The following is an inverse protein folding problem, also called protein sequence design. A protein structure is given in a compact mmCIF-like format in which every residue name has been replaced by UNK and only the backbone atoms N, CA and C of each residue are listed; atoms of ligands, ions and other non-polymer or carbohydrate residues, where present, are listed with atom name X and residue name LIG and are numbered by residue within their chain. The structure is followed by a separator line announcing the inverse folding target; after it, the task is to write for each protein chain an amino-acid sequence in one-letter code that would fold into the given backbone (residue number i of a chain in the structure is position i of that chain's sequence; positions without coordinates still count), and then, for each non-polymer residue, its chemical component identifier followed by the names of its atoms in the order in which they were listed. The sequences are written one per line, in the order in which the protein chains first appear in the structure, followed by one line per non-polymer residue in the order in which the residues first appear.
data_IF_755650732850
#
_entry.id   IF_755650732850
#
_cell.length_a   1.000
_cell.length_b   1.000
_cell.length_c   1.000
_cell.angle_alpha   90.00
_cell.angle_beta   90.00
_cell.angle_gamma   90.00
#
_symmetry.space_group_name_H-M   'P 1'
#
loop_
_entity.id
_entity.type
_entity.pdbx_description
1 polymer ?
#
# COMPACT_ATOMS: atom_id res chain seq x y z
N UNK A 1 4.08 -36.94 2.49
CA UNK A 1 3.08 -36.85 3.68
C UNK A 1 3.68 -36.57 4.87
N UNK A 2 4.19 -35.68 4.86
CA UNK A 2 4.62 -35.38 6.33
C UNK A 2 4.16 -35.36 7.39
N UNK A 3 4.23 -36.13 8.25
CA UNK A 3 4.44 -35.99 9.79
C UNK A 3 4.26 -35.50 10.82
N UNK A 4 3.74 -34.43 11.52
CA UNK A 4 3.78 -33.33 12.72
C UNK A 4 4.07 -34.50 13.84
N UNK A 5 5.45 -34.49 14.36
CA UNK A 5 5.30 -34.96 16.19
C UNK A 5 6.13 -34.25 16.77
N UNK A 6 6.42 -33.34 17.62
CA UNK A 6 7.29 -33.06 18.45
C UNK A 6 7.83 -34.14 19.70
N UNK A 7 9.02 -34.01 20.05
CA UNK A 7 9.85 -34.30 20.67
C UNK A 7 11.24 -33.75 20.94
N UNK A 8 11.89 -32.89 21.39
CA UNK A 8 13.14 -32.88 21.59
C UNK A 8 14.19 -31.68 21.60
N UNK A 9 13.63 -30.91 22.14
CA UNK A 9 14.82 -30.34 23.39
C UNK A 9 14.30 -28.48 23.57
N UNK A 10 14.50 -28.73 25.30
CA UNK A 10 14.17 -27.21 25.92
C UNK A 10 15.01 -26.13 25.35
N UNK A 11 14.54 -25.32 24.77
CA UNK A 11 15.29 -24.29 24.43
C UNK A 11 14.80 -23.45 25.97
N UNK A 12 16.02 -22.45 26.43
CA UNK A 12 15.71 -21.96 27.60
C UNK A 12 14.31 -21.09 27.48
N UNK A 13 13.57 -20.66 28.36
CA UNK A 13 12.41 -19.73 28.56
C UNK A 13 12.87 -18.60 28.84
N UNK A 14 12.61 -17.86 27.59
CA UNK A 14 11.83 -16.56 28.14
C UNK A 14 10.21 -16.14 28.69
N UNK A 15 10.79 -15.73 30.02
CA UNK A 15 9.35 -15.33 30.03
C UNK A 15 8.77 -14.60 29.70
N UNK A 16 7.23 -14.38 29.28
CA UNK A 16 6.33 -13.52 29.58
C UNK A 16 5.38 -14.14 29.64
N UNK A 17 4.63 -14.19 30.87
CA UNK A 17 3.60 -15.16 31.36
C UNK A 17 1.80 -14.78 30.68
N UNK A 18 1.86 -14.47 29.61
CA UNK A 18 0.64 -14.17 28.43
C UNK A 18 0.63 -15.32 27.43
N UNK A 19 -1.10 -15.72 27.71
CA UNK A 19 -1.97 -16.83 26.73
C UNK A 19 -1.92 -16.28 25.76
N UNK A 20 -0.79 -16.88 24.55
CA UNK A 20 -0.70 -16.44 23.33
C UNK A 20 -2.52 -16.64 22.61
N UNK A 21 -3.21 -17.25 23.39
CA UNK A 21 -4.68 -17.41 22.42
C UNK A 21 -5.43 -15.97 23.02
N UNK A 22 -5.06 -15.63 23.93
CA UNK A 22 -5.69 -13.70 24.40
C UNK A 22 -5.05 -13.04 23.43
N UNK A 23 -3.99 -13.02 22.23
CA UNK A 23 -3.40 -12.22 21.47
C UNK A 23 -4.63 -11.66 20.41
N UNK A 24 -4.87 -10.32 20.39
CA UNK A 24 -5.95 -9.71 19.79
C UNK A 24 -6.25 -9.70 18.22
N UNK A 25 -4.56 -10.38 18.11
CA UNK A 25 -4.29 -10.00 16.13
C UNK A 25 -3.40 -10.85 16.10
N UNK A 26 -2.72 -11.55 15.09
CA UNK A 26 -1.91 -12.52 14.98
C UNK A 26 -0.91 -11.68 14.72
N UNK A 27 -1.22 -10.88 14.34
CA UNK A 27 0.51 -9.32 14.37
C UNK A 27 0.83 -9.22 15.68
N UNK A 28 0.70 -9.34 16.84
CA UNK A 28 0.63 -9.18 17.93
C UNK A 28 1.90 -10.42 18.75
N UNK A 29 2.12 -11.27 17.47
CA UNK A 29 2.45 -12.42 17.64
C UNK A 29 3.56 -12.74 17.27
N UNK A 30 4.87 -13.55 17.38
CA UNK A 30 6.52 -13.95 16.95
C UNK A 30 6.33 -15.48 16.86
N UNK A 31 7.36 -15.60 16.33
CA UNK A 31 7.95 -17.27 15.83
C UNK A 31 9.46 -17.40 15.88
N UNK A 32 10.19 -17.96 16.37
CA UNK A 32 11.65 -18.30 16.33
C UNK A 32 11.83 -19.09 14.63
N UNK A 33 12.31 -18.40 13.73
CA UNK A 33 13.03 -19.18 12.22
C UNK A 33 13.84 -19.97 12.81
N UNK A 34 14.33 -20.62 11.85
CA UNK A 34 15.33 -21.82 11.29
C UNK A 34 17.07 -21.48 11.68
N UNK A 35 17.03 -20.07 11.74
CA UNK A 35 18.40 -19.58 12.58
C UNK A 35 18.02 -19.10 13.83
N UNK A 36 16.96 -19.16 14.35
CA UNK A 36 17.48 -18.94 15.82
C UNK A 36 16.87 -17.90 15.87
N UNK A 37 15.94 -16.90 14.89
CA UNK A 37 15.92 -15.26 15.31
C UNK A 37 14.43 -15.59 15.50
N UNK A 38 14.23 -14.43 16.46
CA UNK A 38 12.73 -13.98 16.59
C UNK A 38 12.24 -13.25 15.58
N UNK A 39 11.20 -13.90 14.76
CA UNK A 39 10.37 -13.18 13.82
C UNK A 39 9.16 -12.89 14.29
N UNK A 40 8.64 -11.25 14.31
CA UNK A 40 7.35 -10.48 14.70
C UNK A 40 6.48 -11.07 13.01
N UNK A 41 5.14 -11.43 13.68
CA UNK A 41 4.35 -11.83 12.70
C UNK A 41 3.55 -10.55 11.54
N UNK A 42 3.66 -9.32 12.29
CA UNK A 42 3.36 -8.47 11.84
C UNK A 42 4.48 -8.08 10.62
N UNK A 43 5.45 -8.56 10.45
CA UNK A 43 6.23 -8.40 8.86
C UNK A 43 5.79 -9.01 8.16
N UNK A 44 4.44 -10.02 7.75
CA UNK A 44 3.61 -10.73 7.15
C UNK A 44 2.46 -9.37 7.10
N UNK A 45 1.86 -8.54 7.68
CA UNK A 45 0.82 -7.65 7.57
C UNK A 45 0.98 -6.85 6.43
N UNK A 46 -0.15 -6.74 5.95
CA UNK A 46 -0.81 -5.91 4.34
C UNK A 46 0.01 -4.72 4.32
N UNK A 47 -0.09 -3.94 5.57
CA UNK A 47 0.46 -2.26 5.49
C UNK A 47 2.18 -2.76 5.84
N UNK A 48 2.94 -3.73 6.18
CA UNK A 48 4.36 -3.68 6.08
C UNK A 48 5.02 -4.23 4.60
N UNK A 49 4.00 -5.20 4.22
CA UNK A 49 4.39 -5.74 2.24
C UNK A 49 4.17 -4.32 1.55
N UNK A 50 3.15 -3.42 1.96
CA UNK A 50 2.41 -2.62 1.00
C UNK A 50 3.72 -0.87 1.20
N UNK A 51 4.29 -0.45 2.37
CA UNK A 51 4.78 0.38 2.52
C UNK A 51 6.58 -0.01 1.86
N UNK A 52 6.53 -1.10 2.19
CA UNK A 52 7.96 -1.22 2.19
C UNK A 52 8.41 -1.81 0.55
N UNK A 53 7.29 -2.07 0.04
CA UNK A 53 7.40 -2.18 -1.54
C UNK A 53 7.00 -0.95 -2.17
N UNK A 54 6.55 -0.24 -2.08
CA UNK A 54 6.15 0.92 -2.42
C UNK A 54 7.23 2.13 -2.22
N UNK A 55 7.69 2.62 -1.41
CA UNK A 55 8.47 3.08 -0.89
C UNK A 55 9.85 2.34 -1.63
N UNK A 56 10.36 1.35 -1.90
CA UNK A 56 11.14 0.74 -2.98
C UNK A 56 11.07 1.00 -4.48
N UNK A 57 10.03 1.35 -5.09
CA UNK A 57 9.30 1.45 -6.27
C UNK A 57 9.43 2.77 -6.34
N UNK A 58 8.95 3.99 -5.44
CA UNK A 58 9.26 5.13 -5.32
C UNK A 58 10.79 5.56 -5.59
N UNK A 59 11.71 5.07 -4.61
CA UNK A 59 13.02 5.24 -4.94
C UNK A 59 14.08 4.98 -5.98
N UNK A 60 13.30 3.83 -6.54
CA UNK A 60 13.59 3.07 -7.94
C UNK A 60 13.21 4.36 -9.14
N UNK A 61 12.08 4.70 -8.88
CA UNK A 61 11.79 5.21 -10.56
C UNK A 61 10.78 6.55 -10.29
N UNK A 62 11.53 7.17 -8.97
CA UNK A 62 10.60 8.83 -8.98
C UNK A 62 11.64 9.68 -9.99
N UNK A 63 12.26 9.26 -9.92
CA UNK A 63 13.43 10.25 -10.90
C UNK A 63 12.82 9.98 -12.09
N UNK A 64 12.52 9.03 -12.52
CA UNK A 64 12.05 8.62 -14.14
C UNK A 64 10.60 8.88 -14.53
N UNK A 65 9.93 9.60 -13.15
CA UNK A 65 8.40 10.34 -13.46
C UNK A 65 7.36 9.57 -12.64
N UNK A 66 7.89 8.53 -11.94
CA UNK A 66 6.66 7.93 -10.92
C UNK A 66 6.44 8.78 -9.89
N UNK A 67 5.45 8.94 -9.68
CA UNK A 67 4.65 9.62 -8.14
C UNK A 67 3.83 8.98 -7.48
N UNK A 68 3.89 8.29 -6.34
CA UNK A 68 3.31 7.76 -5.61
C UNK A 68 2.45 9.23 -4.75
N UNK A 69 1.20 8.70 -4.55
CA UNK A 69 -0.23 9.90 -4.02
C UNK A 69 -0.75 8.84 -3.15
N UNK A 70 -0.72 8.75 -1.71
CA UNK A 70 -1.13 8.02 -0.51
C UNK A 70 -2.55 8.49 0.07
N UNK A 71 -2.92 7.87 0.08
CA UNK A 71 -5.40 8.71 0.58
C UNK A 71 -5.00 7.41 1.99
N UNK A 72 -5.14 8.07 3.07
CA UNK A 72 -5.32 7.23 4.27
C UNK A 72 -6.93 7.72 4.33
N UNK A 73 -7.06 6.58 4.91
CA UNK A 73 -8.86 6.23 5.15
C UNK A 73 -9.22 4.95 5.87
N UNK A 74 -10.18 5.65 6.71
CA UNK A 74 -10.83 4.69 8.16
C UNK A 74 -11.54 3.96 8.05
N UNK A 75 -11.98 3.86 6.74
CA UNK A 75 -13.27 2.80 6.01
C UNK A 75 -12.97 1.54 6.20
N UNK A 76 -12.08 0.41 6.84
CA UNK A 76 -12.40 -0.24 6.83
C UNK A 76 -11.80 -1.25 8.01
N UNK A 77 -12.36 -1.40 8.31
CA UNK A 77 -12.38 -2.05 9.65
C UNK A 77 -11.77 -1.21 11.12
N UNK A 78 -11.48 -0.05 10.76
CA UNK A 78 -11.34 1.10 11.28
C UNK A 78 -9.52 0.96 11.70
N UNK A 79 -9.07 0.63 10.74
CA UNK A 79 -7.57 0.39 10.63
C UNK A 79 -6.65 1.54 10.21
N UNK A 80 -7.25 3.02 10.57
CA UNK A 80 -6.78 3.94 10.79
C UNK A 80 -7.68 5.13 11.58
N UNK A 81 -7.52 4.85 12.74
CA UNK A 81 -7.99 5.66 13.69
C UNK A 81 -7.22 7.07 14.16
N UNK A 82 -5.92 7.30 13.96
CA UNK A 82 -5.33 8.22 14.25
C UNK A 82 -5.82 9.78 13.43
N UNK A 83 -5.01 10.40 13.96
CA UNK A 83 -4.98 11.78 13.14
C UNK A 83 -4.03 11.80 12.59
N UNK A 84 -4.14 12.97 11.32
CA UNK A 84 -3.29 12.37 10.24
C UNK A 84 -1.90 13.00 11.02
N UNK A 85 -1.61 13.46 12.05
CA UNK A 85 -0.47 13.66 12.11
C UNK A 85 0.51 12.12 13.12
N UNK A 86 -0.84 11.28 13.95
CA UNK A 86 -0.04 10.23 14.07
C UNK A 86 -0.26 9.81 13.01
N UNK A 87 -0.94 9.62 11.57
CA UNK A 87 -0.54 8.40 10.41
C UNK A 87 0.73 8.95 10.28
N UNK A 88 1.17 10.39 9.87
CA UNK A 88 2.67 10.76 9.64
C UNK A 88 3.64 10.20 10.29
N UNK A 89 3.18 10.42 11.92
CA UNK A 89 4.20 9.56 12.95
C UNK A 89 4.92 8.52 12.12
N UNK A 90 3.73 7.24 11.92
CA UNK A 90 3.72 6.25 11.80
C UNK A 90 4.34 5.40 10.47
N UNK A 91 3.76 6.83 9.46
CA UNK A 91 4.97 6.65 7.90
C UNK A 91 5.86 6.69 8.30
N UNK A 92 6.53 7.66 9.14
CA UNK A 92 8.20 8.62 9.09
C UNK A 92 8.70 6.97 9.38
N UNK A 93 8.26 6.06 9.90
CA UNK A 93 8.59 4.72 10.39
C UNK A 93 9.40 3.54 8.94
N UNK A 94 8.60 4.07 8.04
CA UNK A 94 9.36 3.38 6.84
C UNK A 94 9.97 3.90 6.22
N UNK A 95 10.67 5.07 6.17
CA UNK A 95 11.19 5.92 5.15
C UNK A 95 10.58 6.19 4.18
N UNK A 96 8.99 6.49 4.20
CA UNK A 96 8.69 6.82 3.02
C UNK A 96 8.80 8.46 2.74
N UNK A 97 9.09 8.93 1.34
CA UNK A 97 9.18 10.36 1.26
C UNK A 97 7.73 10.50 0.30
N UNK A 98 7.48 9.79 -0.39
CA UNK A 98 6.16 10.25 -1.63
C UNK A 98 4.96 11.08 -0.69
N UNK A 99 4.10 11.65 -1.45
CA UNK A 99 3.02 12.48 -0.74
C UNK A 99 1.47 11.97 -0.23
N UNK A 100 1.77 12.08 0.99
CA UNK A 100 0.56 11.87 1.68
C UNK A 100 -0.70 12.83 1.93
N UNK A 101 -1.86 12.54 1.56
CA UNK A 101 -2.94 13.69 1.70
C UNK A 101 -3.62 13.41 3.03
N UNK A 102 -4.44 14.18 3.52
CA UNK A 102 -5.51 14.20 4.23
C UNK A 102 -6.69 13.12 4.42
N UNK A 103 -6.38 12.16 5.52
CA UNK A 103 -7.66 11.69 5.79
C UNK A 103 -8.98 11.38 5.03
N UNK A 104 -9.20 10.82 4.52
CA UNK A 104 -10.98 11.11 3.61
C UNK A 104 -11.59 9.62 3.26
N UNK A 105 -13.26 9.53 3.14
CA UNK A 105 -13.67 9.00 2.44
C UNK A 105 -13.19 8.18 0.91
N UNK A 106 -13.42 7.17 0.66
CA UNK A 106 -12.71 6.51 -0.45
C UNK A 106 -14.31 5.73 -0.98
N UNK A 107 -15.34 5.58 -0.16
CA UNK A 107 -16.56 5.12 -0.73
C UNK A 107 -17.99 6.10 0.28
N UNK A 108 -18.78 5.62 -0.30
CA UNK A 108 -20.06 6.34 -0.08
C UNK A 108 -20.30 7.76 -0.02
N UNK A 109 -21.64 8.24 -0.06
CA UNK A 109 -21.57 10.18 -0.16
C UNK A 109 -20.32 11.05 0.02
N UNK A 110 -19.66 10.72 1.13
CA UNK A 110 -18.50 11.73 1.27
C UNK A 110 -17.51 11.17 0.45
N UNK A 111 -17.43 10.27 -0.79
CA UNK A 111 -16.27 9.90 -1.54
C UNK A 111 -15.78 11.28 -1.64
N UNK A 112 -14.19 11.70 -1.69
CA UNK A 112 -13.56 12.36 -2.51
C UNK A 112 -13.78 12.25 -4.04
N UNK A 113 -13.67 13.42 -4.91
CA UNK A 113 -13.76 13.76 -5.90
C UNK A 113 -13.08 12.79 -7.02
N UNK A 114 -11.45 12.35 -6.50
CA UNK A 114 -10.04 11.72 -6.94
C UNK A 114 -10.83 10.02 -7.10
N UNK A 115 -11.37 9.51 -6.09
CA UNK A 115 -11.93 8.44 -5.83
C UNK A 115 -13.16 8.12 -6.57
N UNK A 116 -13.81 8.72 -6.41
CA UNK A 116 -15.20 8.91 -7.55
C UNK A 116 -14.89 8.72 -8.77
N UNK A 117 -14.28 9.50 -9.49
CA UNK A 117 -13.46 9.46 -10.88
C UNK A 117 -12.83 7.98 -11.13
N UNK A 118 -11.99 7.55 -10.42
CA UNK A 118 -11.05 6.56 -10.44
C UNK A 118 -11.68 5.66 -10.58
N UNK A 119 -12.57 5.25 -9.56
CA UNK A 119 -13.97 3.78 -9.41
C UNK A 119 -14.15 3.86 -10.80
N UNK A 120 -15.04 4.98 -11.36
CA UNK A 120 -15.90 4.90 -12.18
C UNK A 120 -15.20 4.35 -13.63
N UNK A 121 -14.23 5.07 -13.72
CA UNK A 121 -13.55 4.18 -14.96
C UNK A 121 -12.78 3.11 -15.16
N UNK A 122 -12.52 2.55 -13.61
CA UNK A 122 -11.98 1.63 -12.86
C UNK A 122 -12.20 0.86 -12.10
N UNK A 123 -13.70 0.03 -12.58
CA UNK A 123 -14.57 -0.83 -11.70
C UNK A 123 -14.04 -2.14 -11.41
N UNK A 124 -14.13 -2.66 -10.17
CA UNK A 124 -14.11 -3.77 -10.02
C UNK A 124 -14.68 -4.87 -10.30
N UNK A 125 -13.92 -6.29 -10.20
CA UNK A 125 -14.74 -7.11 -10.92
C UNK A 125 -16.59 -7.31 -9.93
N UNK A 126 -16.28 -7.08 -8.84
CA UNK A 126 -18.22 -7.02 -8.09
C UNK A 126 -18.32 -5.78 -8.07
N UNK A 127 -18.18 -4.90 -9.12
CA UNK A 127 -18.41 -3.30 -8.91
C UNK A 127 -17.56 -2.08 -8.52
N UNK A 128 -17.74 -1.31 -8.35
CA UNK A 128 -16.74 0.14 -8.35
C UNK A 128 -16.49 0.37 -7.02
N UNK A 129 -16.67 -0.22 -5.96
CA UNK A 129 -16.29 0.31 -5.24
C UNK A 129 -15.03 -0.25 -4.10
N UNK A 130 -14.40 0.56 -3.44
CA UNK A 130 -12.85 -0.10 -2.72
C UNK A 130 -13.25 -0.94 -1.93
N UNK A 131 -12.81 -2.50 -1.83
CA UNK A 131 -13.10 -3.35 -1.24
C UNK A 131 -12.36 -3.31 0.27
N UNK A 132 -11.24 -2.73 0.22
CA UNK A 132 -10.48 -3.15 1.39
C UNK A 132 -9.41 -1.77 1.03
N UNK A 133 -8.13 -1.94 2.05
CA UNK A 133 -7.17 -0.77 2.24
C UNK A 133 -6.28 -1.51 1.29
N UNK A 134 -4.98 -0.56 0.44
CA UNK A 134 -4.13 -0.87 -0.34
C UNK A 134 -4.87 -1.47 -1.58
N UNK A 135 -5.80 -1.04 -1.79
CA UNK A 135 -6.54 -0.83 -3.26
C UNK A 135 -5.63 0.20 -4.30
N UNK A 136 -5.02 -0.01 -5.50
CA UNK A 136 -3.85 0.79 -6.04
C UNK A 136 -4.66 1.03 -7.46
N UNK A 137 -4.65 2.18 -8.02
CA UNK A 137 -4.87 2.29 -9.13
C UNK A 137 -3.49 3.15 -9.77
N UNK A 138 -3.65 2.76 -11.15
CA UNK A 138 -2.13 3.53 -11.97
C UNK A 138 -2.60 3.86 -12.58
N UNK A 139 -2.26 5.65 -12.98
CA UNK A 139 -2.93 6.60 -13.78
C UNK A 139 -1.39 6.81 -14.74
N UNK A 140 -1.61 7.33 -16.30
CA UNK A 140 -0.78 7.51 -17.00
C UNK A 140 -0.27 8.78 -16.57
N UNK A 141 0.70 9.41 -17.65
CA UNK A 141 1.12 10.69 -17.60
C UNK A 141 0.03 11.91 -17.83
N UNK A 142 -0.57 11.36 -18.76
CA UNK A 142 -1.86 12.08 -19.44
C UNK A 142 -2.95 12.12 -18.60
N UNK A 143 -3.03 11.62 -17.51
CA UNK A 143 -3.91 12.09 -16.60
C UNK A 143 -5.34 10.88 -16.83
N UNK A 144 -4.89 9.59 -17.81
CA UNK A 144 -5.74 8.65 -17.97
C UNK A 144 -5.58 7.56 -17.13
N UNK A 145 -6.90 6.93 -16.00
CA UNK A 145 -6.64 5.53 -15.12
C UNK A 145 -5.86 4.38 -16.39
N UNK A 146 -5.41 3.99 -15.82
CA UNK A 146 -4.89 3.01 -16.85
C UNK A 146 -5.25 1.48 -16.20
N UNK A 147 -4.59 1.48 -14.94
CA UNK A 147 -5.21 0.15 -14.51
C UNK A 147 -5.45 0.10 -12.97
N UNK A 148 -6.43 -0.70 -12.57
CA UNK A 148 -6.85 -0.90 -10.60
C UNK A 148 -6.21 -2.49 -10.69
N UNK A 149 -5.55 -2.11 -9.11
CA UNK A 149 -4.81 -3.49 -8.50
C UNK A 149 -5.76 -3.63 -7.11
N UNK A 150 -6.11 -4.84 -7.04
CA UNK A 150 -6.56 -5.46 -5.61
C UNK A 150 -5.57 -4.98 -4.07
N UNK A 151 -6.13 -5.40 -3.20
CA UNK A 151 -5.50 -5.30 -1.74
C UNK A 151 -4.65 -6.23 -2.13
N UNK A 152 -4.54 -7.45 -2.89
CA UNK A 152 -3.73 -8.57 -2.45
C UNK A 152 -2.86 -8.59 -3.87
N UNK A 153 -2.78 -7.68 -4.46
CA UNK A 153 -1.66 -7.50 -5.22
C UNK A 153 -0.57 -6.74 -4.71
N UNK A 154 0.61 -7.12 -4.83
CA UNK A 154 1.65 -6.78 -3.97
C UNK A 154 2.46 -5.43 -5.24
N UNK A 155 3.04 -4.43 -4.56
CA UNK A 155 3.05 -2.97 -5.41
C UNK A 155 4.34 -4.33 -6.50
N UNK A 156 5.77 -4.69 -5.97
CA UNK A 156 5.82 -5.43 -7.11
C UNK A 156 5.60 -6.14 -8.13
N UNK A 157 4.47 -6.78 -7.98
CA UNK A 157 3.68 -7.67 -9.27
C UNK A 157 3.08 -6.89 -10.33
N UNK A 158 3.19 -5.96 -9.81
CA UNK A 158 2.42 -4.68 -11.10
C UNK A 158 3.73 -3.47 -11.65
N UNK A 159 4.76 -3.75 -10.98
CA UNK A 159 6.40 -3.12 -11.54
C UNK A 159 6.32 -2.82 -13.12
N UNK A 160 6.03 -4.25 -13.90
CA UNK A 160 5.83 -3.93 -14.97
C UNK A 160 5.09 -2.96 -15.76
N UNK A 161 3.85 -2.93 -15.23
CA UNK A 161 3.32 -2.29 -15.69
C UNK A 161 3.48 -0.55 -15.48
N UNK A 162 4.10 -0.23 -14.32
CA UNK A 162 4.90 0.88 -13.95
C UNK A 162 5.83 1.23 -15.09
N UNK A 163 6.90 0.28 -15.55
CA UNK A 163 8.08 0.26 -16.22
C UNK A 163 7.27 0.44 -18.20
N UNK A 164 6.29 -0.04 -18.32
CA UNK A 164 5.61 0.02 -19.63
C UNK A 164 4.85 2.03 -19.81
N UNK A 165 4.33 1.96 -18.80
CA UNK A 165 4.18 3.96 -18.82
C UNK A 165 5.39 4.85 -19.03
N UNK A 166 6.39 4.39 -17.82
CA UNK A 166 7.58 5.17 -17.70
C UNK A 166 8.46 5.41 -19.37
N UNK A 167 8.44 4.09 -20.29
CA UNK A 167 8.75 4.37 -21.35
C UNK A 167 7.96 4.86 -22.32
N UNK A 168 6.50 5.09 -22.19
CA UNK A 168 5.93 6.10 -23.18
C UNK A 168 6.59 7.31 -22.90
N UNK A 169 6.81 8.00 -24.09
CA UNK A 169 7.24 9.35 -24.33
C UNK A 169 6.43 10.07 -23.55
N UNK A 170 6.65 10.97 -22.34
CA UNK A 170 5.55 11.81 -22.38
C UNK A 170 5.32 13.22 -24.17
N UNK A 171 3.81 13.32 -23.69
CA UNK A 171 3.63 14.19 -24.90
C UNK A 171 4.61 15.59 -24.45
N UNK A 172 4.87 16.21 -25.68
CA UNK A 172 5.44 17.67 -25.76
C UNK A 172 4.67 18.13 -25.21
N UNK A 173 4.89 19.34 -24.53
CA UNK A 173 4.12 20.56 -23.84
C UNK A 173 4.37 21.86 -24.98
N UNK A 174 3.46 21.55 -25.78
CA UNK A 174 3.43 22.54 -26.54
C UNK A 174 3.45 23.66 -26.15
N UNK A 175 4.37 24.67 -25.85
CA UNK A 175 4.15 25.83 -25.22
C UNK A 175 3.05 27.01 -26.06
N UNK A 176 2.09 27.09 -25.37
CA UNK A 176 1.19 27.74 -25.79
C UNK A 176 1.59 29.08 -25.74
N UNK A 177 2.18 29.58 -26.59
CA UNK A 177 3.04 31.01 -27.62
C UNK A 177 2.96 31.42 -28.66
N UNK A 178 1.53 31.46 -29.43
CA UNK A 178 1.79 32.26 -30.27
C UNK A 178 -0.34 32.60 -30.91
N UNK A 179 -0.76 33.75 -30.87
CA UNK A 179 -1.85 33.72 -31.40
C UNK A 179 -2.63 35.25 -30.70
N UNK A 180 -1.99 36.37 -30.85
CA UNK A 180 -2.24 37.71 -30.49
C UNK A 180 -1.50 38.64 -31.07
N UNK A 181 -1.91 38.39 -32.92
CA UNK A 181 -1.48 39.59 -33.86
C UNK A 181 -2.97 39.29 -34.86
N UNK A 182 -3.99 39.73 -34.67
CA UNK A 182 -4.72 40.83 -35.79
C UNK A 182 -6.01 41.41 -35.19
#
# INVERSE_FOLDING_TARGET
MSRWSLFGRRASSQSSGDDPTKAKSFFELSAVDMAGQTVPMSKYSLTQLNYTQLAALDAKYRNQGLEILAFPCNQFGGQEPGTNEKIMEFVKTFGITFQFFNKCDVNGDNTVPVFQYLKHHLSGLLGNFIKWNFTKFLVDREGQPFKRYSPQTAPNDFEGDIVELLSKQAPREESKEEAKQE
#
